data_IF_455067085881
#
_entry.id   IF_455067085881
#
_cell.length_a   1.000
_cell.length_b   1.000
_cell.length_c   1.000
_cell.angle_alpha   90.00
_cell.angle_beta   90.00
_cell.angle_gamma   90.00
#
_symmetry.space_group_name_H-M   'P 1'
#
loop_
_entity.id
_entity.type
_entity.pdbx_description
1 polymer ?
#
# COMPACT_ATOMS: atom_id res chain seq x y z
N UNK A 1 -10.62 26.05 -5.60
CA UNK A 1 -10.03 24.64 -5.94
C UNK A 1 -10.39 24.55 -7.57
N UNK A 2 -9.18 23.51 -7.68
CA UNK A 2 -8.69 23.89 -9.27
C UNK A 2 -8.82 22.29 -9.31
N UNK A 3 -9.69 21.31 -10.18
CA UNK A 3 -9.43 19.85 -10.14
C UNK A 3 -8.97 19.98 -11.56
N UNK A 4 -8.15 18.72 -11.26
CA UNK A 4 -7.16 18.26 -12.18
C UNK A 4 -7.70 16.44 -12.40
N UNK A 5 -7.23 15.80 -13.30
CA UNK A 5 -7.88 14.18 -13.80
C UNK A 5 -6.25 13.79 -14.41
N UNK A 6 -5.93 12.41 -14.17
CA UNK A 6 -5.00 11.77 -14.35
C UNK A 6 -5.67 10.51 -14.93
N UNK A 7 -6.22 10.68 -15.98
CA UNK A 7 -6.57 9.19 -16.71
C UNK A 7 -5.69 8.17 -17.93
N UNK A 8 -6.16 7.31 -17.69
CA UNK A 8 -5.07 6.14 -18.28
C UNK A 8 -6.09 4.62 -17.84
N UNK A 9 -5.80 3.81 -19.11
CA UNK A 9 -5.83 2.16 -18.84
C UNK A 9 -5.76 1.48 -17.53
N UNK A 10 -6.48 0.91 -17.09
CA UNK A 10 -5.95 0.01 -15.80
C UNK A 10 -4.59 -0.99 -16.13
N UNK A 11 -3.56 -0.61 -14.52
CA UNK A 11 -2.37 -1.41 -14.82
C UNK A 11 -1.43 -0.59 -15.53
N UNK A 12 -1.48 0.78 -15.92
CA UNK A 12 -0.76 1.57 -16.75
C UNK A 12 0.09 2.29 -15.53
N UNK A 13 0.06 2.15 -14.31
CA UNK A 13 1.09 2.76 -13.70
C UNK A 13 0.46 4.51 -13.16
N UNK A 14 -0.92 4.58 -12.62
CA UNK A 14 -1.32 5.80 -12.60
C UNK A 14 -1.23 6.43 -11.35
N UNK A 15 -1.20 4.98 -10.30
CA UNK A 15 -1.37 5.41 -9.13
C UNK A 15 -0.18 5.85 -8.69
N UNK A 16 1.03 5.21 -9.10
CA UNK A 16 2.12 5.72 -9.03
C UNK A 16 2.86 6.90 -9.79
N UNK A 17 2.15 7.62 -10.97
CA UNK A 17 2.88 8.40 -11.40
C UNK A 17 1.66 9.51 -10.68
N UNK A 18 0.71 9.73 -9.69
CA UNK A 18 0.06 10.32 -9.24
C UNK A 18 0.99 10.69 -8.56
N UNK A 19 1.73 10.40 -7.80
CA UNK A 19 2.82 11.16 -6.86
C UNK A 19 3.49 11.96 -6.88
N UNK A 20 4.03 11.85 -8.59
CA UNK A 20 5.17 12.34 -9.01
C UNK A 20 4.83 13.81 -9.56
N UNK A 21 3.23 13.87 -10.27
CA UNK A 21 2.27 14.94 -10.70
C UNK A 21 2.21 15.65 -9.77
N UNK A 22 1.74 15.15 -8.18
CA UNK A 22 1.26 15.86 -7.49
C UNK A 22 2.21 16.88 -6.53
N UNK A 23 3.53 15.95 -6.50
CA UNK A 23 4.73 17.03 -6.13
C UNK A 23 4.88 18.18 -7.63
N UNK A 24 4.98 17.70 -8.33
CA UNK A 24 5.08 18.37 -9.37
C UNK A 24 4.15 20.06 -9.50
N UNK A 25 2.57 19.50 -9.61
CA UNK A 25 1.79 20.51 -9.59
C UNK A 25 1.40 20.95 -8.13
N UNK A 26 2.20 20.65 -7.08
CA UNK A 26 2.21 21.11 -5.46
C UNK A 26 0.40 20.81 -5.25
N UNK A 27 0.15 19.32 -5.70
CA UNK A 27 -1.48 19.39 -5.10
C UNK A 27 -1.11 18.16 -3.95
N UNK A 28 -1.95 18.70 -3.15
CA UNK A 28 -2.11 17.83 -1.85
C UNK A 28 -3.32 16.70 -1.45
N UNK A 29 -4.72 17.03 -2.13
CA UNK A 29 -5.71 16.21 -2.41
C UNK A 29 -5.42 14.95 -3.60
N UNK A 30 -5.54 13.86 -3.30
CA UNK A 30 -6.08 12.71 -4.33
C UNK A 30 -7.53 11.99 -4.01
N UNK A 31 -8.05 11.51 -4.91
CA UNK A 31 -9.42 10.92 -5.24
C UNK A 31 -9.03 9.09 -5.71
N UNK A 32 -9.11 8.28 -5.55
CA UNK A 32 -8.35 7.21 -5.73
C UNK A 32 -8.87 6.22 -5.61
N UNK A 33 -9.68 5.11 -6.50
CA UNK A 33 -10.46 3.91 -6.03
C UNK A 33 -11.22 4.01 -4.67
N UNK A 34 -12.01 5.27 -4.86
CA UNK A 34 -13.16 5.36 -3.82
C UNK A 34 -12.81 5.90 -2.47
N UNK A 35 -11.19 6.21 -3.12
CA UNK A 35 -10.86 7.22 -1.23
C UNK A 35 -10.43 8.44 -1.53
N UNK A 36 -10.57 9.20 -0.95
CA UNK A 36 -9.92 10.61 -0.27
C UNK A 36 -8.43 10.45 0.43
N UNK A 37 -7.84 11.01 -0.20
CA UNK A 37 -6.60 10.82 0.39
C UNK A 37 -5.92 12.50 0.49
N UNK A 38 -5.03 13.50 1.60
CA UNK A 38 -4.74 14.44 1.96
C UNK A 38 -3.35 14.46 2.43
N UNK A 39 -2.39 15.19 1.94
CA UNK A 39 -1.35 15.32 2.58
C UNK A 39 -0.99 13.53 3.37
N UNK A 40 -1.11 12.61 1.69
CA UNK A 40 -0.21 11.09 2.36
C UNK A 40 -1.18 10.71 3.11
N UNK A 41 -2.30 11.10 3.74
CA UNK A 41 -3.23 10.44 4.82
C UNK A 41 -4.63 10.21 3.71
N UNK A 42 -5.13 8.81 4.20
CA UNK A 42 -6.46 8.50 3.95
C UNK A 42 -7.61 9.48 5.15
N UNK A 43 -8.21 10.17 4.47
CA UNK A 43 -9.19 10.99 4.79
C UNK A 43 -10.31 10.64 5.27
N UNK A 44 -11.19 10.06 4.34
CA UNK A 44 -12.32 9.01 4.28
C UNK A 44 -12.54 8.26 3.01
N UNK A 45 -13.37 8.14 3.16
CA UNK A 45 -13.77 6.80 1.99
C UNK A 45 -13.87 5.24 2.25
N UNK A 46 -14.39 4.45 1.06
CA UNK A 46 -13.64 2.79 1.04
C UNK A 46 -13.21 2.53 -0.11
N UNK A 47 -12.42 1.76 -0.08
CA UNK A 47 -11.18 1.66 -1.36
C UNK A 47 -12.20 0.34 -2.50
N UNK A 48 -12.19 0.80 -2.98
CA UNK A 48 -12.72 -0.33 -4.26
C UNK A 48 -12.63 -1.58 -4.12
N UNK A 49 -11.04 -1.91 -3.70
CA UNK A 49 -9.90 -3.30 -3.46
C UNK A 49 -10.64 -4.09 -2.90
N UNK A 50 -11.82 -3.48 -1.57
CA UNK A 50 -12.60 -4.50 -0.80
C UNK A 50 -13.58 -4.96 -0.98
N UNK A 51 -13.92 -4.78 -2.62
CA UNK A 51 -15.02 -5.55 -3.21
C UNK A 51 -14.87 -6.87 -3.67
N UNK A 52 -16.02 -7.58 -3.32
CA UNK A 52 -15.85 -8.65 -3.64
C UNK A 52 -16.00 -9.16 -5.28
N UNK A 53 -16.68 -8.04 -5.97
CA UNK A 53 -16.82 -8.67 -7.20
C UNK A 53 -16.33 -7.01 -8.21
N UNK A 54 -16.36 -7.39 -9.05
CA UNK A 54 -15.60 -6.14 -10.17
C UNK A 54 -16.91 -5.03 -10.24
N UNK A 55 -18.04 -5.50 -10.35
CA UNK A 55 -19.22 -4.44 -10.37
C UNK A 55 -19.14 -3.56 -9.30
N UNK A 56 -18.86 -4.15 -8.11
CA UNK A 56 -18.82 -3.66 -6.70
C UNK A 56 -17.62 -2.72 -6.61
N UNK A 57 -16.47 -3.25 -7.20
CA UNK A 57 -15.65 -2.13 -7.13
C UNK A 57 -15.40 -0.94 -8.08
N UNK A 58 -16.07 -1.17 -9.08
CA UNK A 58 -16.03 -0.47 -9.85
C UNK A 58 -17.45 0.92 -9.21
N UNK A 59 -18.95 0.62 -8.47
CA UNK A 59 -19.94 1.19 -7.86
C UNK A 59 -19.02 1.82 -7.08
N UNK A 60 -18.52 0.77 -5.99
CA UNK A 60 -17.38 2.08 -4.72
C UNK A 60 -16.60 3.03 -5.57
N UNK A 61 -15.43 2.86 -6.16
CA UNK A 61 -14.56 3.87 -6.62
C UNK A 61 -15.41 5.17 -7.87
N UNK A 62 -16.69 4.87 -8.43
CA UNK A 62 -17.65 5.86 -8.16
C UNK A 62 -18.58 6.56 -7.47
N UNK A 63 -18.22 6.13 -6.17
CA UNK A 63 -19.01 6.67 -5.29
C UNK A 63 -20.91 6.51 -5.21
N UNK A 64 -20.98 5.56 -5.78
CA UNK A 64 -22.81 4.58 -6.13
C UNK A 64 -23.47 4.82 -4.51
N UNK A 65 -22.88 4.64 -3.27
CA UNK A 65 -23.00 4.44 -2.59
C UNK A 65 -23.37 6.18 -1.69
N UNK A 66 -24.56 6.30 -1.55
CA UNK A 66 -24.73 7.65 -0.77
C UNK A 66 -24.32 8.27 0.12
N UNK A 67 -24.05 7.41 1.61
CA UNK A 67 -23.61 7.20 2.93
C UNK A 67 -21.64 7.66 2.27
N UNK A 68 -20.85 6.84 1.36
CA UNK A 68 -19.61 6.97 0.89
C UNK A 68 -19.55 8.31 0.00
N UNK A 69 -20.65 8.57 -0.95
CA UNK A 69 -20.53 9.59 -1.29
C UNK A 69 -20.46 11.07 -0.96
N UNK A 70 -21.24 11.35 0.15
CA UNK A 70 -21.93 11.72 1.41
C UNK A 70 -20.48 12.29 2.35
N UNK A 71 -19.80 11.31 2.58
CA UNK A 71 -19.09 11.32 4.04
C UNK A 71 -17.62 11.49 3.09
N UNK A 72 -17.48 11.55 2.06
CA UNK A 72 -16.15 11.84 1.33
C UNK A 72 -16.21 13.70 0.19
N UNK A 73 -17.35 13.85 0.32
CA UNK A 73 -17.60 14.97 0.12
C UNK A 73 -17.55 16.13 0.94
N UNK A 74 -18.36 15.91 2.30
CA UNK A 74 -18.28 16.45 3.47
C UNK A 74 -16.87 16.66 4.11
N UNK A 75 -15.69 15.36 4.06
CA UNK A 75 -14.39 15.55 4.43
C UNK A 75 -13.62 16.41 3.12
N UNK A 76 -13.88 16.53 1.73
CA UNK A 76 -13.36 17.49 0.93
C UNK A 76 -13.66 19.19 1.54
N UNK A 77 -14.95 19.26 1.69
CA UNK A 77 -15.70 20.23 1.94
C UNK A 77 -15.03 21.26 3.45
N UNK A 78 -14.98 20.09 4.05
CA UNK A 78 -14.03 20.78 5.55
C UNK A 78 -12.75 21.00 5.67
N UNK A 79 -11.86 20.21 4.47
CA UNK A 79 -10.41 20.12 4.11
C UNK A 79 -10.13 21.29 3.15
N UNK A 80 -11.12 21.75 2.52
CA UNK A 80 -10.94 22.94 1.28
C UNK A 80 -9.52 22.40 0.37
N UNK A 81 -9.18 21.33 -0.02
CA UNK A 81 -8.04 21.91 -0.69
C UNK A 81 -7.87 22.47 -1.86
N UNK A 82 -6.91 23.29 -2.12
CA UNK A 82 -7.01 24.41 -2.92
C UNK A 82 -6.52 23.89 -4.56
N UNK A 83 -5.95 22.55 -4.69
CA UNK A 83 -5.95 21.39 -5.32
C UNK A 83 -6.32 20.17 -5.90
N UNK A 84 -7.08 19.32 -5.87
CA UNK A 84 -7.45 17.61 -6.14
C UNK A 84 -6.86 17.24 -7.19
N UNK A 85 -6.39 16.33 -7.10
CA UNK A 85 -6.17 15.18 -8.23
C UNK A 85 -7.17 14.00 -8.37
N UNK A 86 -7.85 13.38 -9.58
CA UNK A 86 -9.08 12.23 -9.61
C UNK A 86 -7.91 11.33 -10.51
N UNK A 87 -8.15 10.09 -9.90
CA UNK A 87 -7.60 9.61 -10.75
C UNK A 87 -9.01 8.55 -11.38
N UNK A 88 -8.40 8.15 -12.39
CA UNK A 88 -9.35 7.11 -13.16
C UNK A 88 -9.17 6.59 -14.29
N UNK A 89 -9.99 5.53 -14.76
CA UNK A 89 -9.59 4.89 -16.73
C UNK A 89 -9.94 5.29 -17.55
N UNK A 90 -10.84 6.46 -17.49
CA UNK A 90 -11.51 7.10 -18.65
C UNK A 90 -11.59 8.70 -18.03
N UNK A 91 -12.10 9.14 -19.30
CA UNK A 91 -12.73 10.49 -19.10
C UNK A 91 -14.20 10.40 -18.59
N UNK A 92 -14.72 9.45 -18.74
CA UNK A 92 -16.22 9.20 -18.75
C UNK A 92 -16.35 9.10 -16.79
N UNK A 93 -15.15 8.03 -16.08
CA UNK A 93 -14.90 8.38 -15.07
C UNK A 93 -14.51 9.38 -13.76
N UNK A 94 -13.81 9.90 -14.48
CA UNK A 94 -13.51 11.20 -13.83
C UNK A 94 -14.60 12.08 -13.68
N UNK A 95 -14.94 12.28 -15.06
CA UNK A 95 -16.26 13.54 -14.91
C UNK A 95 -17.51 12.93 -13.88
N UNK A 96 -17.76 11.68 -14.06
CA UNK A 96 -18.76 11.40 -13.22
C UNK A 96 -18.17 11.30 -11.17
N UNK A 97 -17.17 10.90 -11.69
CA UNK A 97 -16.58 11.28 -9.79
C UNK A 97 -16.79 12.84 -9.78
N UNK A 98 -16.30 13.27 -10.14
CA UNK A 98 -16.54 14.92 -10.08
C UNK A 98 -17.61 15.03 -9.48
N UNK A 99 -18.66 15.10 -10.70
CA UNK A 99 -19.78 15.42 -10.47
C UNK A 99 -20.58 14.76 -9.05
N UNK A 100 -20.70 13.85 -8.91
CA UNK A 100 -21.12 13.15 -7.68
C UNK A 100 -20.08 13.44 -6.28
N UNK A 101 -19.22 13.60 -6.62
CA UNK A 101 -18.81 14.42 -5.17
C UNK A 101 -18.73 16.02 -4.98
N UNK A 102 -19.29 16.74 -5.69
CA UNK A 102 -19.98 17.74 -5.96
C UNK A 102 -18.38 18.74 -6.50
N UNK A 103 -17.82 18.60 -7.00
CA UNK A 103 -16.53 19.00 -7.03
C UNK A 103 -16.48 20.02 -8.60
N UNK A 104 -15.58 21.22 -8.24
CA UNK A 104 -15.35 22.09 -9.69
C UNK A 104 -15.39 21.26 -10.78
N UNK A 105 -15.52 21.83 -11.74
CA UNK A 105 -15.29 21.31 -13.59
C UNK A 105 -13.81 20.97 -13.49
N UNK A 106 -13.14 19.97 -14.01
CA UNK A 106 -12.03 19.48 -14.01
C UNK A 106 -11.13 20.22 -14.80
N UNK A 107 -10.33 21.00 -14.48
CA UNK A 107 -9.53 22.33 -15.21
C UNK A 107 -8.72 21.74 -16.48
N UNK A 108 -8.04 20.59 -15.71
CA UNK A 108 -6.37 20.08 -16.87
C UNK A 108 -6.91 18.26 -16.70
N UNK A 109 -7.05 17.70 -17.77
CA UNK A 109 -7.41 16.29 -17.50
C UNK A 109 -5.51 16.00 -18.16
N UNK A 110 -4.84 14.96 -17.58
CA UNK A 110 -3.36 14.68 -17.97
C UNK A 110 -3.78 13.29 -18.23
N UNK A 111 -3.18 12.68 -19.39
CA UNK A 111 -3.03 11.62 -19.79
C UNK A 111 -1.96 10.58 -19.58
N UNK A 112 -2.03 9.18 -19.22
CA UNK A 112 -0.71 8.85 -18.40
C UNK A 112 0.17 8.20 -19.49
N UNK A 113 -0.38 8.54 -21.02
CA UNK A 113 0.46 8.39 -21.82
C UNK A 113 1.68 9.59 -21.97
N UNK A 114 0.86 11.07 -21.64
CA UNK A 114 1.60 12.04 -21.84
C UNK A 114 2.70 12.18 -20.92
N UNK A 115 2.75 11.70 -20.22
CA UNK A 115 3.86 11.51 -18.74
C UNK A 115 4.90 10.29 -18.51
N UNK A 116 4.50 8.85 -19.50
CA UNK A 116 5.47 7.67 -19.30
C UNK A 116 5.63 7.49 -20.69
N UNK A 117 6.52 6.82 -20.78
CA UNK A 117 6.73 6.05 -21.55
C UNK A 117 5.93 4.69 -22.31
N UNK A 118 6.26 4.21 -23.29
CA UNK A 118 5.50 3.23 -23.53
C UNK A 118 6.21 1.76 -22.61
N UNK A 119 7.76 1.51 -22.39
CA UNK A 119 8.57 0.68 -21.76
C UNK A 119 7.93 0.94 -20.06
N UNK A 120 8.01 1.93 -19.31
CA UNK A 120 7.61 1.90 -18.27
C UNK A 120 5.97 1.42 -18.04
N UNK A 121 4.85 1.88 -19.21
CA UNK A 121 3.73 1.42 -19.22
C UNK A 121 3.58 -0.45 -18.90
N UNK A 122 4.98 -0.74 -20.19
CA UNK A 122 4.74 -2.03 -20.16
C UNK A 122 5.19 -2.92 -18.76
N UNK A 123 6.28 -2.21 -18.14
CA UNK A 123 7.04 -2.91 -16.57
C UNK A 123 5.81 -2.82 -15.47
N UNK A 124 4.29 -1.56 -15.75
CA UNK A 124 3.88 -1.53 -14.93
C UNK A 124 2.92 -2.44 -14.60
N UNK A 125 2.51 -2.73 -16.44
CA UNK A 125 1.27 -3.88 -17.39
C UNK A 125 1.92 -5.06 -16.38
N UNK A 126 3.10 -5.54 -16.46
CA UNK A 126 3.76 -6.78 -16.39
C UNK A 126 3.75 -7.36 -14.62
N UNK A 127 4.06 -6.17 -13.89
CA UNK A 127 4.10 -5.81 -12.21
C UNK A 127 2.45 -6.26 -11.76
N UNK A 128 1.62 -5.94 -12.41
CA UNK A 128 0.30 -6.52 -11.98
C UNK A 128 -0.14 -7.45 -12.25
N UNK A 129 0.01 -8.09 -13.60
CA UNK A 129 -0.66 -9.28 -13.77
C UNK A 129 0.26 -10.83 -14.03
N UNK A 130 1.47 -9.82 -13.53
CA UNK A 130 2.35 -11.64 -13.19
C UNK A 130 2.97 -11.56 -12.05
N UNK A 131 2.72 -10.20 -11.34
CA UNK A 131 3.25 -10.47 -9.83
C UNK A 131 1.86 -10.18 -8.84
N UNK A 132 0.98 -9.70 -9.32
CA UNK A 132 -0.61 -9.38 -8.80
C UNK A 132 -0.37 -8.09 -8.03
N UNK A 133 1.18 -6.66 -8.21
CA UNK A 133 0.89 -6.00 -7.54
C UNK A 133 0.42 -4.53 -8.07
N UNK A 134 -0.29 -4.11 -6.90
CA UNK A 134 -1.17 -2.76 -7.10
C UNK A 134 -0.68 -1.74 -6.04
N UNK A 135 -0.29 -0.44 -6.64
CA UNK A 135 0.12 0.56 -5.91
C UNK A 135 -0.49 1.42 -5.69
N UNK A 136 -0.76 2.00 -4.04
CA UNK A 136 -1.42 2.76 -3.94
C UNK A 136 -0.97 3.96 -2.89
N UNK A 137 -1.31 5.63 -3.65
CA UNK A 137 -0.99 6.62 -3.24
C UNK A 137 -0.85 7.12 -2.20
N UNK A 138 -0.95 5.86 -0.62
CA UNK A 138 -0.98 6.22 0.33
C UNK A 138 0.14 5.59 1.61
N UNK A 139 0.20 5.85 3.23
CA UNK A 139 1.05 5.36 3.63
C UNK A 139 0.77 3.63 3.84
N UNK A 140 1.48 2.90 3.80
CA UNK A 140 0.66 1.74 4.33
C UNK A 140 0.34 1.49 5.86
N UNK A 141 1.27 2.09 6.94
CA UNK A 141 0.50 2.19 8.54
C UNK A 141 -0.98 2.22 8.29
N UNK A 142 -1.20 3.54 7.42
CA UNK A 142 -2.64 3.70 7.72
C UNK A 142 -3.88 3.29 6.69
N UNK A 143 -3.35 2.49 5.52
CA UNK A 143 -4.16 1.62 5.56
C UNK A 143 -3.98 0.03 5.93
N UNK A 144 -3.12 -0.51 6.78
CA UNK A 144 -3.02 -1.42 7.92
C UNK A 144 -4.23 -1.03 8.67
N UNK A 145 -4.89 -0.11 9.21
CA UNK A 145 -5.48 -0.04 10.45
C UNK A 145 -7.13 -0.24 9.43
N UNK A 146 -7.58 0.26 8.05
CA UNK A 146 -8.07 -0.26 7.96
C UNK A 146 -8.54 -1.50 6.87
N UNK A 147 -7.48 -1.64 6.39
CA UNK A 147 -7.23 -2.76 5.51
C UNK A 147 -5.67 -3.78 5.66
N UNK A 148 -6.31 -5.01 6.80
CA UNK A 148 -5.15 -5.93 7.22
C UNK A 148 -4.32 -6.41 5.75
N UNK A 149 -2.96 -5.24 5.58
CA UNK A 149 -1.58 -5.54 4.66
C UNK A 149 -1.55 -6.27 3.48
N UNK A 150 -2.52 -7.77 3.46
CA UNK A 150 -2.63 -8.18 1.90
C UNK A 150 -4.23 -8.43 1.44
N UNK A 151 -4.50 -7.97 0.78
CA UNK A 151 -5.56 -8.07 -0.22
C UNK A 151 -5.23 -8.87 -1.11
N UNK A 152 -5.63 -10.02 -0.73
CA UNK A 152 -5.80 -11.25 -1.54
C UNK A 152 -7.73 -11.09 -1.99
N UNK A 153 -7.77 -10.83 -3.20
CA UNK A 153 -9.18 -10.45 -3.60
C UNK A 153 -9.85 -12.20 -3.08
N UNK A 154 -10.66 -12.11 -2.81
CA UNK A 154 -11.70 -13.23 -2.32
C UNK A 154 -12.10 -13.65 -3.51
N UNK A 155 -12.34 -13.25 -4.78
CA UNK A 155 -12.36 -13.94 -6.29
C UNK A 155 -10.99 -14.42 -6.96
N UNK A 156 -10.31 -13.89 -6.25
CA UNK A 156 -8.84 -15.27 -7.20
C UNK A 156 -8.84 -16.56 -5.59
N UNK A 157 -9.11 -15.87 -4.90
CA UNK A 157 -8.98 -17.77 -3.68
C UNK A 157 -10.34 -18.51 -4.74
N UNK A 158 -11.38 -18.28 -5.04
CA UNK A 158 -12.50 -19.26 -5.56
C UNK A 158 -12.16 -19.11 -7.05
N UNK A 159 -11.48 -18.76 -7.12
CA UNK A 159 -10.88 -19.51 -9.32
C UNK A 159 -9.59 -19.98 -9.29
N UNK A 160 -8.84 -19.92 -8.22
CA UNK A 160 -7.67 -20.85 -7.93
C UNK A 160 -8.08 -21.92 -7.08
N UNK A 161 -9.25 -22.36 -6.80
CA UNK A 161 -10.21 -23.54 -6.00
C UNK A 161 -10.57 -24.33 -7.04
N UNK A 162 -11.00 -23.28 -8.10
CA UNK A 162 -11.59 -24.44 -9.54
C UNK A 162 -10.39 -24.20 -10.53
N UNK A 163 -9.52 -23.85 -10.72
CA UNK A 163 -8.39 -23.53 -12.22
C UNK A 163 -7.13 -24.30 -11.31
N UNK A 164 -6.85 -25.25 -11.37
CA UNK A 164 -5.10 -26.14 -11.17
C UNK A 164 -4.21 -25.50 -12.00
N UNK A 165 -4.08 -24.23 -12.73
CA UNK A 165 -3.10 -23.34 -13.31
C UNK A 165 -3.05 -21.91 -12.37
N UNK A 166 -2.20 -21.45 -11.89
CA UNK A 166 -1.45 -20.36 -11.52
C UNK A 166 -1.53 -19.30 -12.48
N UNK A 167 -2.76 -18.92 -11.04
CA UNK A 167 -3.32 -17.67 -10.91
C UNK A 167 -2.39 -16.70 -9.63
N UNK A 168 -2.40 -15.69 -10.51
CA UNK A 168 -1.38 -14.87 -9.42
C UNK A 168 -2.43 -14.00 -8.89
N UNK A 169 -2.23 -14.10 -7.16
CA UNK A 169 -3.14 -13.57 -5.92
C UNK A 169 -2.43 -11.88 -6.32
N UNK A 170 -3.60 -10.92 -6.64
CA UNK A 170 -2.99 -9.48 -6.54
C UNK A 170 -2.68 -8.99 -5.23
N UNK A 171 -1.63 -8.89 -5.18
CA UNK A 171 -0.82 -7.87 -4.01
C UNK A 171 -1.56 -6.48 -4.08
N UNK A 172 -1.43 -6.24 -3.00
CA UNK A 172 -1.64 -4.48 -2.95
C UNK A 172 -0.26 -4.21 -2.44
N UNK A 173 0.58 -3.33 -3.11
CA UNK A 173 2.03 -2.75 -2.62
C UNK A 173 1.47 -1.27 -2.38
N UNK A 174 1.84 -0.78 -1.17
CA UNK A 174 1.51 0.27 -0.02
C UNK A 174 3.42 1.12 -0.95
N UNK A 175 3.53 2.03 -1.30
CA UNK A 175 4.57 2.51 -1.32
C UNK A 175 4.56 3.65 0.11
N UNK A 176 6.06 3.36 0.53
CA UNK A 176 6.74 4.67 1.67
C UNK A 176 6.30 5.63 1.17
N UNK A 177 5.45 6.78 1.71
CA UNK A 177 5.64 8.00 1.87
C UNK A 177 6.56 8.83 0.87
N UNK A 178 6.33 9.89 0.12
CA UNK A 178 6.99 11.09 -0.33
C UNK A 178 6.55 11.72 0.80
N UNK A 179 7.43 12.01 2.00
CA UNK A 179 7.25 13.99 2.40
C UNK A 179 8.10 14.29 1.17
N UNK A 180 6.84 15.70 1.29
CA UNK A 180 7.04 17.00 -0.28
C UNK A 180 8.17 17.07 0.62
N UNK A 181 8.65 16.90 1.80
CA UNK A 181 10.41 17.85 2.47
C UNK A 181 11.41 16.67 1.69
N UNK A 182 11.42 15.81 0.85
CA UNK A 182 12.40 15.36 0.27
C UNK A 182 12.02 13.51 0.40
N UNK A 183 13.01 12.61 0.07
CA UNK A 183 12.90 11.20 0.05
C UNK A 183 13.78 10.88 1.09
N UNK A 184 13.25 9.56 1.62
CA UNK A 184 13.72 9.04 3.11
C UNK A 184 14.05 7.72 2.67
N UNK A 185 15.72 7.40 3.15
CA UNK A 185 15.82 5.82 2.57
C UNK A 185 16.03 5.11 4.07
N UNK A 186 15.57 4.18 4.75
CA UNK A 186 15.91 3.28 5.67
C UNK A 186 17.19 2.43 5.40
N UNK A 187 17.98 2.53 6.09
CA UNK A 187 19.09 1.63 5.83
C UNK A 187 19.00 0.09 6.16
N UNK A 188 19.37 -1.08 6.06
CA UNK A 188 19.26 -2.43 6.04
C UNK A 188 19.89 -2.72 7.54
N UNK A 189 20.26 -1.73 8.16
CA UNK A 189 20.71 -1.91 9.70
C UNK A 189 19.32 -1.12 10.45
N UNK A 190 18.53 -0.92 9.98
CA UNK A 190 17.16 0.03 10.99
C UNK A 190 16.60 -1.10 11.32
N UNK A 191 16.48 -2.31 9.85
CA UNK A 191 15.78 -3.50 10.40
C UNK A 191 16.01 -4.19 11.51
N UNK A 192 17.03 -4.60 11.43
CA UNK A 192 18.25 -5.08 12.65
C UNK A 192 18.11 -5.17 13.91
N UNK A 193 18.37 -3.58 13.88
CA UNK A 193 18.20 -3.16 15.02
C UNK A 193 16.57 -3.52 16.05
N UNK A 194 16.05 -2.75 15.03
CA UNK A 194 14.47 -3.34 15.51
C UNK A 194 13.94 -4.99 16.20
N UNK A 195 14.32 -5.47 15.24
CA UNK A 195 14.30 -7.24 15.33
C UNK A 195 15.52 -7.33 16.52
N UNK A 196 16.79 -6.89 17.10
CA UNK A 196 17.25 -6.52 18.07
C UNK A 196 16.62 -6.23 19.42
N UNK A 197 15.76 -4.77 19.19
CA UNK A 197 15.15 -4.35 19.97
C UNK A 197 14.30 -5.20 20.99
N UNK A 198 13.11 -5.75 19.80
CA UNK A 198 12.42 -6.81 19.94
C UNK A 198 12.24 -7.76 20.79
N UNK A 199 13.54 -8.38 20.34
CA UNK A 199 14.05 -9.65 20.83
C UNK A 199 14.76 -9.71 22.47
N UNK A 200 15.23 -8.91 22.78
CA UNK A 200 15.49 -8.51 24.13
C UNK A 200 14.64 -8.64 25.25
N UNK A 201 12.79 -8.39 24.47
CA UNK A 201 11.73 -8.32 25.62
C UNK A 201 11.54 -9.75 25.41
N UNK A 202 11.68 -10.54 24.70
CA UNK A 202 10.94 -12.19 24.39
C UNK A 202 11.60 -12.98 25.66
N UNK A 203 10.76 -13.15 26.43
CA UNK A 203 11.36 -14.04 27.22
C UNK A 203 11.60 -15.75 26.73
N UNK A 204 12.79 -16.21 27.49
CA UNK A 204 13.32 -17.45 26.48
C UNK A 204 14.00 -16.82 25.46
N UNK A 205 14.33 -15.94 25.03
CA UNK A 205 15.79 -15.15 24.26
C UNK A 205 16.85 -14.92 24.72
N UNK A 206 17.81 -15.20 25.00
CA UNK A 206 19.26 -14.73 25.76
C UNK A 206 20.11 -14.08 25.09
N UNK A 207 20.14 -13.99 23.75
CA UNK A 207 21.49 -13.04 22.59
C UNK A 207 20.47 -13.13 21.62
N UNK A 208 20.29 -11.94 20.85
CA UNK A 208 20.42 -12.34 19.23
C UNK A 208 21.93 -11.92 18.67
N UNK A 209 22.68 -13.11 18.34
CA UNK A 209 24.02 -12.64 17.57
C UNK A 209 24.29 -11.83 16.67
N UNK A 210 23.21 -11.77 15.62
CA UNK A 210 23.76 -11.53 14.42
C UNK A 210 21.94 -11.43 13.88
N UNK A 211 22.03 -10.37 13.50
CA UNK A 211 20.45 -9.86 12.35
C UNK A 211 21.44 -9.49 11.11
N UNK A 212 20.54 -10.60 10.13
CA UNK A 212 21.20 -9.37 8.33
C UNK A 212 19.55 -8.79 7.88
N UNK A 213 19.40 -8.32 7.27
CA UNK A 213 18.33 -7.78 6.48
C UNK A 213 18.58 -7.11 5.23
N UNK A 214 17.72 -7.51 4.25
CA UNK A 214 18.39 -7.75 2.79
C UNK A 214 16.61 -6.91 2.23
N UNK A 215 17.05 -5.35 2.11
CA UNK A 215 15.56 -4.78 1.24
C UNK A 215 15.44 -5.71 -0.36
N UNK A 216 14.09 -5.97 -0.06
CA UNK A 216 14.22 -6.55 -1.65
C UNK A 216 12.87 -5.41 -2.14
N UNK A 217 12.26 -5.87 -3.46
CA UNK A 217 11.31 -4.79 -4.28
C UNK A 217 9.72 -4.65 -4.00
N UNK A 218 9.56 -5.19 -2.24
CA UNK A 218 8.38 -5.70 -2.41
C UNK A 218 8.18 -5.68 -0.87
N UNK A 219 9.52 -5.28 -0.41
CA UNK A 219 9.34 -5.35 1.63
C UNK A 219 10.95 -5.72 2.11
N UNK A 220 10.83 -6.38 2.82
CA UNK A 220 12.55 -6.58 3.75
C UNK A 220 12.55 -8.31 4.40
N UNK A 221 13.32 -9.39 3.76
CA UNK A 221 13.85 -10.43 4.09
C UNK A 221 15.17 -10.39 4.97
N UNK A 222 14.32 -11.13 6.13
CA UNK A 222 15.03 -11.47 7.55
C UNK A 222 15.67 -12.27 8.05
N UNK A 223 17.02 -12.53 8.23
CA UNK A 223 17.42 -13.71 8.84
C UNK A 223 18.32 -13.49 10.32
N UNK A 224 17.68 -14.16 11.18
CA UNK A 224 17.97 -13.47 13.00
C UNK A 224 18.58 -14.53 13.34
N UNK A 225 20.45 -14.92 14.17
CA UNK A 225 20.82 -15.49 14.88
C UNK A 225 20.28 -15.78 16.05
N UNK A 226 20.21 -16.13 16.94
CA UNK A 226 19.47 -16.03 18.24
C UNK A 226 20.25 -17.55 18.98
N UNK A 227 20.34 -17.14 20.63
CA UNK A 227 20.87 -17.99 21.80
C UNK A 227 19.43 -17.95 22.18
N UNK A 228 19.33 -19.14 22.48
CA UNK A 228 17.61 -19.24 23.49
C UNK A 228 18.13 -19.45 25.24
N UNK A 229 17.76 -19.44 25.83
CA UNK A 229 17.77 -19.81 27.69
C UNK A 229 17.38 -21.12 27.85
N UNK A 230 18.29 -21.79 28.55
CA UNK A 230 18.01 -23.22 28.95
C UNK A 230 16.53 -23.30 29.33
N UNK A 231 15.67 -24.14 29.27
CA UNK A 231 14.56 -24.09 29.78
C UNK A 231 13.19 -23.95 29.38
N UNK A 232 13.01 -23.00 28.72
CA UNK A 232 12.28 -22.11 28.06
C UNK A 232 11.72 -22.79 26.73
N UNK A 233 10.76 -22.70 25.98
CA UNK A 233 10.09 -23.44 25.03
C UNK A 233 10.78 -22.44 23.18
N UNK A 234 11.38 -23.46 23.52
CA UNK A 234 12.38 -22.65 21.91
C UNK A 234 11.37 -22.06 20.42
N UNK A 235 10.49 -23.54 20.63
CA UNK A 235 9.04 -22.72 19.06
C UNK A 235 8.68 -21.51 19.57
N UNK A 236 8.15 -21.59 21.20
CA UNK A 236 7.04 -20.38 21.24
C UNK A 236 7.89 -18.91 21.21
N UNK A 237 9.26 -18.93 21.78
CA UNK A 237 9.64 -17.97 21.42
C UNK A 237 10.55 -17.18 20.38
N UNK A 238 10.66 -18.51 19.50
CA UNK A 238 11.10 -18.49 18.01
C UNK A 238 9.85 -17.52 17.34
N UNK A 239 8.65 -17.94 17.29
CA UNK A 239 7.15 -17.87 16.80
C UNK A 239 7.22 -16.24 17.36
N UNK A 240 7.15 -16.25 18.57
CA UNK A 240 7.05 -14.65 19.37
C UNK A 240 7.98 -13.41 18.28
N UNK A 241 9.20 -13.82 18.23
CA UNK A 241 10.27 -13.17 17.92
C UNK A 241 9.74 -12.70 16.60
N UNK A 242 9.46 -14.21 15.73
CA UNK A 242 8.79 -13.62 14.56
C UNK A 242 7.34 -13.07 13.84
N UNK A 243 6.85 -12.75 15.15
CA UNK A 243 5.27 -12.28 14.99
C UNK A 243 5.56 -10.60 15.15
N UNK A 244 6.19 -10.66 16.33
CA UNK A 244 6.49 -9.31 17.35
C UNK A 244 7.52 -8.73 16.01
N UNK A 245 8.14 -9.03 16.22
CA UNK A 245 9.43 -8.03 14.86
C UNK A 245 8.59 -8.00 13.61
N UNK A 246 8.26 -8.53 13.22
CA UNK A 246 7.48 -8.71 11.81
C UNK A 246 6.56 -7.35 11.92
N UNK A 247 5.59 -7.67 13.19
CA UNK A 247 4.73 -6.05 12.98
C UNK A 247 5.37 -5.09 13.40
N UNK A 248 6.15 -4.94 14.70
CA UNK A 248 6.96 -3.58 15.02
C UNK A 248 7.75 -2.78 13.54
N UNK A 249 8.57 -4.45 12.81
CA UNK A 249 9.21 -3.21 11.53
C UNK A 249 8.05 -2.87 10.74
N UNK A 250 6.31 -3.33 10.71
CA UNK A 250 6.07 -3.20 9.78
C UNK A 250 5.00 -1.65 10.08
N UNK A 251 4.95 -1.59 11.29
CA UNK A 251 4.46 -0.21 12.28
C UNK A 251 5.10 0.83 12.18
N UNK A 252 6.68 0.80 12.49
CA UNK A 252 7.32 1.46 12.48
C UNK A 252 7.80 2.21 11.14
N UNK A 253 8.52 1.13 9.99
CA UNK A 253 8.96 1.57 9.00
C UNK A 253 7.98 1.71 7.61
N UNK A 254 6.27 0.81 8.00
CA UNK A 254 6.04 1.17 6.40
C UNK A 254 6.17 -0.07 5.49
N UNK A 255 7.71 -0.93 5.93
CA UNK A 255 7.94 -2.00 4.93
C UNK A 255 7.13 -2.95 4.95
N UNK A 256 6.99 -4.10 3.94
CA UNK A 256 6.37 -5.34 4.35
C UNK A 256 7.72 -6.37 4.57
N UNK A 257 7.30 -7.01 5.37
CA UNK A 257 7.83 -7.79 5.91
C UNK A 257 7.71 -9.59 5.45
N UNK A 258 8.56 -9.52 4.21
CA UNK A 258 8.60 -10.70 3.44
C UNK A 258 8.51 -12.43 4.27
N UNK A 259 10.05 -12.09 4.90
CA UNK A 259 9.89 -13.16 5.45
C UNK A 259 10.90 -12.82 6.76
N UNK A 260 11.00 -13.43 7.62
CA UNK A 260 11.85 -13.46 8.75
C UNK A 260 11.84 -14.99 9.31
N UNK A 261 13.29 -15.61 9.34
CA UNK A 261 14.00 -16.51 9.60
C UNK A 261 14.48 -16.26 10.93
N UNK A 262 14.54 -17.72 11.39
CA UNK A 262 15.22 -17.66 12.87
C UNK A 262 16.00 -18.84 12.89
N UNK A 263 17.47 -18.77 13.27
CA UNK A 263 17.84 -19.78 13.37
C UNK A 263 18.48 -19.70 14.55
N UNK A 264 18.28 -21.14 15.51
CA UNK A 264 18.76 -21.11 16.83
C UNK A 264 19.89 -21.41 16.89
N UNK A 265 21.10 -21.25 17.27
CA UNK A 265 22.53 -21.49 17.04
C UNK A 265 22.98 -22.44 18.32
N UNK A 266 22.22 -22.40 19.66
CA UNK A 266 22.82 -22.70 20.61
C UNK A 266 21.69 -22.44 22.08
N UNK A 267 22.03 -23.05 22.99
CA UNK A 267 21.22 -22.74 24.54
C UNK A 267 22.61 -22.17 25.51
N UNK A 268 22.30 -21.21 26.26
CA UNK A 268 22.86 -20.56 27.18
C UNK A 268 22.15 -20.61 28.69
#
# INVERSE_FOLDING_TARGET
MKVYALVGKSGTGKSYQAQNLCRELKIKGIIDDGLFIYENKVISGISAKRQDTKIGAVKTALFNKEEHQAEVAASIKKIAPNKLLIIGTSDGMVSRIAARLELPEISETIYITDITTEEEREIAYKQRHEHGKHVIPAPAFQLKRQFSGYFMSPLLLWRDWNAAKGGVAEKSVVRPTYSYLGDYKLSDKVFADIVSCVGKEIEGIEEISRVIAVTVADGVEIMAVVYMKYGHNIMKAAQELQSRAAKTIEDMTAFNVNRLNVEIRGLK
#
